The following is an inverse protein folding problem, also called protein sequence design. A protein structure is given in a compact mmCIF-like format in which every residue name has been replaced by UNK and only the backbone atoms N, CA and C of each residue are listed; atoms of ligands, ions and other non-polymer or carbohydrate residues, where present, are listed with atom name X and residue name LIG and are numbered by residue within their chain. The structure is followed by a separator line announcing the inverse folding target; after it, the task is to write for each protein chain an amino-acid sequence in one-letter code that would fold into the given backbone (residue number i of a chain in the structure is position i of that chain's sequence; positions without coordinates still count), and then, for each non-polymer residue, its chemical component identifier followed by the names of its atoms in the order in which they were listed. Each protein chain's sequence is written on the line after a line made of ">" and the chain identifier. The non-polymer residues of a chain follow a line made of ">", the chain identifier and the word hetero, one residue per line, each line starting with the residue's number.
data_IF_049588192642
#
_entry.id   IF_049588192642
#
_cell.length_a   1.000
_cell.length_b   1.000
_cell.length_c   1.000
_cell.angle_alpha   90.00
_cell.angle_beta   90.00
_cell.angle_gamma   90.00
#
_symmetry.space_group_name_H-M   'P 1'
#
loop_
_entity.id
_entity.type
_entity.pdbx_description
1 polymer ?
#
# COMPACT_ATOMS: atom_id res chain seq x y z
N UNK A 1 -3.37 6.41 -39.09
CA UNK A 1 -3.58 5.85 -37.67
C UNK A 1 -2.46 5.95 -36.33
N UNK A 2 -1.48 5.43 -36.88
CA UNK A 2 -0.45 4.86 -35.32
C UNK A 2 0.61 5.98 -35.29
N UNK A 3 0.57 7.30 -35.53
CA UNK A 3 1.31 8.33 -35.62
C UNK A 3 0.80 9.00 -34.09
N UNK A 4 -0.38 9.47 -34.10
CA UNK A 4 -1.19 10.17 -32.77
C UNK A 4 -1.23 8.84 -31.38
N UNK A 5 -1.19 7.79 -31.86
CA UNK A 5 -0.88 6.85 -30.87
C UNK A 5 0.09 6.62 -29.93
N UNK A 6 1.61 6.75 -30.64
CA UNK A 6 2.94 7.06 -30.48
C UNK A 6 3.26 8.46 -29.17
N UNK A 7 2.69 9.35 -29.96
CA UNK A 7 2.80 10.64 -29.41
C UNK A 7 1.97 10.56 -27.89
N UNK A 8 0.50 10.24 -27.91
CA UNK A 8 -0.07 9.99 -26.94
C UNK A 8 0.27 9.30 -25.56
N UNK A 9 0.73 7.74 -26.36
CA UNK A 9 1.47 7.20 -25.05
C UNK A 9 2.88 7.58 -24.79
N UNK A 10 3.69 8.54 -25.53
CA UNK A 10 5.16 9.56 -25.31
C UNK A 10 4.19 10.29 -24.12
N UNK A 11 3.31 11.10 -24.37
CA UNK A 11 2.85 12.44 -23.36
C UNK A 11 1.96 11.25 -22.21
N UNK A 12 1.42 10.75 -21.97
CA UNK A 12 1.11 9.97 -20.79
C UNK A 12 2.00 9.42 -20.46
N UNK A 13 3.27 8.65 -20.75
CA UNK A 13 4.09 8.02 -20.20
C UNK A 13 5.23 9.31 -19.29
N UNK A 14 5.46 10.66 -20.09
CA UNK A 14 6.17 11.42 -19.60
C UNK A 14 5.26 12.16 -18.21
N UNK A 15 3.86 11.94 -18.36
CA UNK A 15 3.27 12.98 -17.35
C UNK A 15 3.42 11.51 -16.21
N UNK A 16 3.44 10.37 -16.51
CA UNK A 16 3.53 9.32 -14.94
C UNK A 16 4.87 9.28 -14.59
N UNK A 17 5.64 9.49 -15.35
CA UNK A 17 7.34 9.79 -14.86
C UNK A 17 7.25 10.96 -14.01
N UNK A 18 7.07 12.07 -14.45
CA UNK A 18 7.05 13.52 -13.59
C UNK A 18 6.15 13.40 -12.15
N UNK A 19 4.91 12.93 -12.47
CA UNK A 19 4.32 12.48 -11.46
C UNK A 19 5.08 11.82 -10.62
N UNK A 20 5.41 10.46 -10.28
CA UNK A 20 6.18 9.90 -9.91
C UNK A 20 7.89 10.62 -9.65
N UNK A 21 8.41 10.93 -10.01
CA UNK A 21 9.80 11.93 -9.64
C UNK A 21 9.16 13.05 -8.79
N UNK A 22 8.16 13.83 -8.98
CA UNK A 22 7.96 14.66 -7.74
C UNK A 22 6.95 14.07 -6.62
N UNK A 23 6.59 12.96 -6.74
CA UNK A 23 5.87 12.24 -5.49
C UNK A 23 7.15 12.05 -4.46
N UNK A 24 8.39 11.31 -5.66
CA UNK A 24 9.80 11.30 -4.64
C UNK A 24 10.28 11.94 -4.30
N UNK A 25 10.47 13.18 -4.69
CA UNK A 25 11.32 14.88 -4.19
C UNK A 25 10.21 15.07 -3.23
N UNK A 26 8.87 15.09 -3.28
CA UNK A 26 7.96 15.57 -1.57
C UNK A 26 8.54 14.76 -1.15
N UNK A 27 8.06 13.09 -1.01
CA UNK A 27 8.59 12.10 -0.68
C UNK A 27 10.06 12.23 0.70
N UNK A 28 11.27 12.92 -0.03
CA UNK A 28 12.30 13.04 0.68
C UNK A 28 12.28 14.24 1.24
N UNK A 29 11.32 15.46 0.97
CA UNK A 29 11.66 16.65 1.85
C UNK A 29 10.69 16.07 3.26
N UNK A 30 9.90 15.60 3.13
CA UNK A 30 8.85 14.83 4.02
C UNK A 30 9.81 13.91 5.27
N UNK A 31 10.84 13.43 4.58
CA UNK A 31 11.44 12.21 5.15
C UNK A 31 12.63 13.16 5.92
N UNK A 32 13.46 14.16 5.27
CA UNK A 32 14.24 15.01 5.47
C UNK A 32 13.43 16.13 7.24
N UNK A 33 12.41 16.34 7.15
CA UNK A 33 11.40 17.24 7.67
C UNK A 33 11.27 16.55 9.33
N UNK A 34 10.80 15.21 8.85
CA UNK A 34 10.72 14.39 9.75
C UNK A 34 12.03 14.09 10.64
N UNK A 35 13.38 13.57 9.48
CA UNK A 35 14.77 13.70 10.60
C UNK A 35 15.18 15.04 11.44
N UNK A 36 14.81 16.35 10.86
CA UNK A 36 14.49 17.64 11.38
C UNK A 36 14.20 17.36 13.05
N UNK A 37 13.06 17.26 12.64
CA UNK A 37 12.20 17.49 14.03
C UNK A 37 12.28 16.68 15.17
N UNK A 38 12.06 15.39 14.51
CA UNK A 38 12.66 13.94 15.62
C UNK A 38 13.82 14.20 15.80
N UNK A 39 14.88 14.53 15.46
CA UNK A 39 16.45 14.29 15.28
C UNK A 39 16.88 12.54 15.48
N UNK A 40 17.93 12.39 15.69
CA UNK A 40 18.30 10.81 15.76
C UNK A 40 17.42 10.18 17.58
N UNK A 41 15.96 10.35 17.24
CA UNK A 41 15.63 10.11 18.70
C UNK A 41 14.93 8.99 17.99
N UNK A 42 15.17 8.16 18.54
CA UNK A 42 14.15 6.64 18.33
C UNK A 42 12.34 6.46 18.39
N UNK A 43 11.87 7.99 18.09
CA UNK A 43 10.48 8.03 17.67
C UNK A 43 10.58 7.99 16.43
N UNK A 44 11.53 8.56 15.63
CA UNK A 44 11.61 7.92 14.19
C UNK A 44 11.75 7.03 13.45
N UNK A 45 12.40 6.13 14.36
CA UNK A 45 12.18 4.69 14.24
C UNK A 45 11.00 3.81 14.57
N UNK A 46 10.48 4.20 15.23
CA UNK A 46 9.12 3.65 15.91
C UNK A 46 8.06 4.05 15.04
N UNK A 47 7.79 5.18 14.05
CA UNK A 47 7.10 5.71 13.12
C UNK A 47 7.81 4.63 12.14
N UNK A 48 8.75 4.96 11.57
CA UNK A 48 9.24 4.14 10.23
C UNK A 48 8.64 2.30 10.36
N UNK A 49 9.33 2.07 11.57
CA UNK A 49 8.69 0.52 11.96
C UNK A 49 7.20 0.39 12.19
N UNK A 50 6.55 1.03 12.26
CA UNK A 50 5.08 0.89 12.16
C UNK A 50 4.04 0.81 10.78
N UNK A 51 4.88 1.68 9.43
CA UNK A 51 4.67 1.49 7.76
C UNK A 51 5.33 0.36 7.64
N UNK A 52 5.76 -0.29 7.96
CA UNK A 52 6.51 -1.74 7.30
C UNK A 52 5.42 -3.06 7.31
N UNK A 53 4.80 -3.26 8.24
CA UNK A 53 3.91 -4.04 8.12
C UNK A 53 2.41 -3.53 7.16
N UNK A 54 2.08 -2.57 7.17
CA UNK A 54 0.80 -2.09 5.71
C UNK A 54 1.96 -1.66 4.73
N UNK A 55 2.76 -1.61 4.36
CA UNK A 55 3.52 -1.23 2.95
C UNK A 55 3.75 -2.88 2.53
N UNK A 56 3.89 -4.00 3.79
CA UNK A 56 3.94 -5.63 3.07
C UNK A 56 2.69 -5.98 2.47
N UNK A 57 1.47 -5.49 3.35
CA UNK A 57 -0.12 -5.88 3.07
C UNK A 57 -0.49 -5.08 1.63
N UNK A 58 0.39 -4.20 1.80
CA UNK A 58 -0.42 -3.17 0.40
C UNK A 58 0.82 -3.70 -0.95
N UNK A 59 2.02 -4.02 -0.80
CA UNK A 59 2.31 -4.72 -1.52
C UNK A 59 1.94 -6.11 -2.69
N UNK A 60 1.53 -7.22 -1.65
CA UNK A 60 0.80 -8.33 -1.47
C UNK A 60 -0.17 -8.56 -2.12
N UNK A 61 -0.78 -7.21 -1.89
CA UNK A 61 -2.47 -6.75 -3.03
C UNK A 61 -2.32 -6.39 -4.05
N UNK A 62 -1.33 -5.35 -4.18
CA UNK A 62 -1.02 -4.84 -5.19
C UNK A 62 -0.63 -5.44 -6.35
N UNK A 63 0.62 -6.28 -5.53
CA UNK A 63 1.84 -6.92 -6.79
C UNK A 63 1.52 -8.36 -7.35
N UNK A 64 0.26 -8.84 -6.19
CA UNK A 64 -0.17 -10.32 -6.22
C UNK A 64 -1.59 -9.82 -6.96
N UNK A 65 -2.36 -9.65 -5.76
CA UNK A 65 -3.98 -9.62 -6.41
C UNK A 65 -4.56 -8.80 -7.79
N UNK A 66 -3.99 -7.40 -7.27
CA UNK A 66 -4.81 -6.52 -9.14
C UNK A 66 -3.81 -7.01 -9.84
N UNK A 67 -2.38 -6.72 -10.24
CA UNK A 67 -1.76 -6.80 -11.30
C UNK A 67 -1.70 -8.30 -11.78
N UNK A 68 -1.76 -9.45 -11.36
CA UNK A 68 -1.20 -11.20 -11.58
C UNK A 68 -3.00 -11.86 -12.38
N UNK A 69 -3.98 -11.41 -11.16
CA UNK A 69 -5.08 -11.61 -11.49
C UNK A 69 -6.39 -10.83 -11.91
N UNK A 70 -6.51 -9.63 -11.00
CA UNK A 70 -7.48 -8.86 -11.70
C UNK A 70 -7.68 -7.95 -12.95
N UNK A 71 -6.86 -7.65 -12.99
CA UNK A 71 -6.52 -6.54 -14.13
C UNK A 71 -6.71 -7.79 -15.79
N UNK A 72 -6.25 -8.55 -15.41
CA UNK A 72 -5.99 -9.50 -17.24
C UNK A 72 -7.89 -10.04 -17.11
N UNK A 73 -8.17 -10.65 -16.18
CA UNK A 73 -9.44 -11.39 -16.13
C UNK A 73 -10.00 -9.97 -16.92
N UNK A 74 -10.11 -8.86 -15.45
CA UNK A 74 -11.64 -8.00 -16.41
C UNK A 74 -11.29 -7.01 -17.72
N UNK A 75 -10.04 -6.63 -17.80
CA UNK A 75 -9.46 -6.60 -19.41
C UNK A 75 -10.36 -7.33 -20.46
N UNK A 76 -10.05 -8.79 -20.25
CA UNK A 76 -10.39 -10.10 -20.60
C UNK A 76 -12.12 -9.60 -21.54
N UNK A 77 -12.95 -9.08 -20.04
CA UNK A 77 -14.11 -9.38 -20.32
C UNK A 77 -14.95 -8.02 -20.64
N UNK A 78 -13.78 -6.93 -20.86
CA UNK A 78 -14.34 -5.58 -20.92
C UNK A 78 -13.68 -5.46 -22.69
N UNK A 79 -13.09 -6.46 -23.32
CA UNK A 79 -12.88 -6.64 -24.58
C UNK A 79 -13.56 -7.59 -25.41
N UNK A 80 -14.21 -8.48 -24.76
CA UNK A 80 -15.77 -9.08 -25.31
C UNK A 80 -16.94 -8.57 -25.43
N UNK A 81 -16.77 -7.02 -25.06
CA UNK A 81 -18.12 -6.13 -24.82
C UNK A 81 -18.86 -7.13 -23.57
N UNK A 82 -18.77 -7.28 -22.66
CA UNK A 82 -19.02 -8.88 -21.60
C UNK A 82 -19.38 -7.50 -20.44
N UNK A 83 -19.25 -6.30 -20.28
CA UNK A 83 -19.11 -5.54 -18.92
C UNK A 83 -19.84 -5.92 -17.94
N UNK A 84 -21.32 -6.58 -17.81
CA UNK A 84 -22.01 -6.68 -16.75
C UNK A 84 -21.34 -8.21 -15.92
N UNK A 85 -20.62 -9.23 -16.99
CA UNK A 85 -19.99 -9.83 -16.53
C UNK A 85 -18.83 -9.63 -15.63
N UNK A 86 -17.94 -8.65 -16.53
CA UNK A 86 -16.76 -8.17 -15.63
C UNK A 86 -17.20 -7.75 -14.47
N UNK A 87 -18.42 -7.21 -14.27
CA UNK A 87 -18.67 -6.12 -12.59
C UNK A 87 -19.15 -7.47 -11.80
N UNK A 88 -19.46 -8.60 -12.53
CA UNK A 88 -19.83 -9.77 -11.79
C UNK A 88 -18.35 -10.51 -11.09
N UNK A 89 -17.68 -10.56 -11.84
CA UNK A 89 -16.02 -10.92 -11.29
C UNK A 89 -15.34 -10.11 -10.64
N UNK A 90 -15.41 -8.55 -10.51
CA UNK A 90 -15.55 -8.08 -9.59
C UNK A 90 -15.21 -7.66 -8.36
N UNK A 91 -17.08 -8.04 -8.38
CA UNK A 91 -17.54 -8.10 -7.21
C UNK A 91 -16.76 -9.63 -6.37
N UNK A 92 -17.26 -10.70 -6.83
CA UNK A 92 -17.09 -11.87 -6.38
C UNK A 92 -15.53 -11.34 -6.09
N UNK A 93 -14.14 -11.30 -6.68
CA UNK A 93 -12.76 -11.36 -6.86
C UNK A 93 -13.12 -9.92 -5.64
N UNK A 94 -13.75 -8.73 -5.59
CA UNK A 94 -13.54 -8.36 -4.27
C UNK A 94 -13.91 -8.45 -3.03
N UNK A 95 -14.84 -9.10 -3.19
CA UNK A 95 -15.34 -10.14 -1.68
C UNK A 95 -14.11 -10.91 -1.12
N UNK A 96 -14.10 -11.60 -2.37
CA UNK A 96 -12.97 -13.09 -1.69
C UNK A 96 -11.96 -11.92 -1.13
N UNK A 97 -10.64 -11.18 -2.16
CA UNK A 97 -9.83 -10.66 -1.61
C UNK A 97 -9.94 -9.66 -0.52
N UNK A 98 -10.94 -8.85 -0.45
CA UNK A 98 -11.34 -7.87 0.89
C UNK A 98 -11.58 -8.59 1.88
N UNK A 99 -12.30 -9.85 2.05
CA UNK A 99 -12.47 -10.49 3.27
C UNK A 99 -11.01 -11.00 3.75
N UNK A 100 -10.62 -11.55 2.89
CA UNK A 100 -8.94 -12.19 3.57
C UNK A 100 -7.98 -11.04 3.51
N UNK A 101 -7.74 -10.05 3.18
CA UNK A 101 -7.46 -8.56 3.26
C UNK A 101 -7.70 -8.20 4.90
N UNK A 102 -9.35 -8.45 5.31
CA UNK A 102 -9.78 -7.65 6.18
C UNK A 102 -9.69 -9.22 7.11
N UNK A 103 -9.28 -10.03 7.05
CA UNK A 103 -9.07 -11.70 8.25
C UNK A 103 -7.55 -11.04 8.50
N UNK A 104 -6.45 -10.75 7.68
CA UNK A 104 -5.12 -10.53 7.40
C UNK A 104 -4.43 -8.90 8.14
N UNK A 105 -5.79 -8.29 7.80
CA UNK A 105 -5.67 -6.89 9.08
C UNK A 105 -6.12 -7.01 10.50
N UNK A 106 -6.75 -7.88 10.68
CA UNK A 106 -7.56 -8.81 12.18
C UNK A 106 -6.26 -9.05 12.63
N UNK A 107 -5.59 -10.12 12.06
CA UNK A 107 -4.46 -11.06 12.66
C UNK A 107 -3.15 -9.99 13.20
N UNK A 108 -3.14 -8.96 11.58
CA UNK A 108 -1.62 -8.38 12.00
C UNK A 108 -1.86 -7.28 13.42
N UNK A 109 -3.16 -6.76 13.44
CA UNK A 109 -3.70 -5.85 14.92
C UNK A 109 -3.75 -6.61 15.79
N UNK A 110 -4.13 -8.24 15.78
CA UNK A 110 -4.08 -8.28 17.08
C UNK A 110 -2.49 -9.08 17.64
N UNK A 111 -1.44 -9.50 16.53
CA UNK A 111 -0.03 -9.85 16.68
C UNK A 111 1.09 -8.62 16.56
N UNK A 112 0.20 -7.25 16.47
CA UNK A 112 1.09 -6.45 15.85
C UNK A 112 2.23 -5.86 17.36
N UNK A 113 1.74 -6.87 19.09
CA UNK A 113 3.46 -6.66 19.48
C UNK A 113 4.29 -7.77 18.73
N UNK A 114 3.95 -8.56 18.74
CA UNK A 114 5.02 -9.68 18.16
C UNK A 114 5.97 -9.41 16.97
N UNK A 115 4.75 -8.65 15.79
CA UNK A 115 5.40 -8.27 15.08
C UNK A 115 6.15 -6.96 14.88
N UNK A 116 6.24 -6.01 15.51
CA UNK A 116 6.67 -5.03 15.43
C UNK A 116 8.41 -5.71 16.23
N UNK A 117 8.15 -6.76 17.56
CA UNK A 117 9.49 -7.28 17.84
C UNK A 117 10.10 -8.13 17.14
N UNK A 118 9.33 -8.21 16.07
CA UNK A 118 10.35 -9.15 14.97
C UNK A 118 11.26 -7.99 14.04
N UNK A 119 10.34 -6.58 13.77
CA UNK A 119 11.12 -5.87 12.80
C UNK A 119 11.70 -4.94 13.82
N UNK A 120 11.71 -4.84 14.70
CA UNK A 120 12.39 -3.94 15.79
C UNK A 120 13.03 -4.67 17.03
N UNK A 121 13.80 -5.86 16.84
CA UNK A 121 14.35 -6.78 17.97
C UNK A 121 15.50 -5.63 18.74
N UNK A 122 15.90 -4.44 18.53
CA UNK A 122 16.76 -3.55 18.96
C UNK A 122 15.67 -2.19 20.03
N UNK A 123 14.75 -2.48 20.15
CA UNK A 123 13.84 -1.57 21.00
C UNK A 123 14.12 -1.67 22.32
N UNK A 124 14.91 -1.56 23.06
CA UNK A 124 15.47 -1.74 24.66
C UNK A 124 14.36 -0.89 25.27
N UNK A 125 14.14 0.35 24.89
CA UNK A 125 13.14 0.70 25.63
C UNK A 125 11.52 0.96 25.21
N UNK A 126 11.06 0.53 26.80
CA UNK A 126 9.36 -0.29 26.64
C UNK A 126 8.43 0.96 26.25
N UNK A 127 8.84 2.36 26.21
CA UNK A 127 8.15 3.51 26.06
C UNK A 127 7.89 3.37 24.78
N UNK A 128 9.29 3.35 23.11
CA UNK A 128 9.43 3.14 22.67
C UNK A 128 8.53 2.20 21.62
N UNK A 129 8.71 1.08 21.96
CA UNK A 129 8.15 0.22 21.94
C UNK A 129 6.78 -0.03 21.38
N UNK A 130 5.88 0.08 22.71
CA UNK A 130 4.46 0.40 22.86
C UNK A 130 3.40 1.55 22.09
N UNK A 131 4.96 2.69 21.79
CA UNK A 131 4.43 3.42 20.70
C UNK A 131 4.57 2.95 19.12
N UNK A 132 5.10 2.41 18.94
CA UNK A 132 5.45 1.53 17.81
C UNK A 132 4.50 0.74 17.38
N UNK A 133 4.04 0.05 18.25
CA UNK A 133 2.62 -0.93 18.62
C UNK A 133 1.36 -0.38 18.18
N UNK A 134 1.31 0.65 18.90
CA UNK A 134 0.27 1.57 18.84
C UNK A 134 0.17 2.25 17.63
N UNK A 135 1.10 3.05 16.96
CA UNK A 135 0.83 3.47 15.42
C UNK A 135 1.23 2.22 14.89
N UNK A 136 1.25 1.19 14.67
CA UNK A 136 1.47 0.28 14.17
C UNK A 136 -0.49 -0.25 13.51
N UNK A 137 -0.78 -0.42 14.95
CA UNK A 137 -2.76 -0.68 14.85
C UNK A 137 -3.64 0.50 15.10
N UNK A 138 -3.01 1.41 14.46
CA UNK A 138 -3.43 2.37 13.68
C UNK A 138 -4.01 2.77 12.38
N UNK A 139 -1.85 2.35 11.90
CA UNK A 139 -2.09 2.46 10.04
C UNK A 139 -2.62 1.40 9.65
N UNK A 140 -2.34 0.07 10.50
CA UNK A 140 -3.06 -1.16 9.54
C UNK A 140 -4.33 -0.95 9.10
N UNK A 141 -5.47 -0.46 9.58
CA UNK A 141 -6.78 -0.93 9.20
C UNK A 141 -6.54 0.33 8.09
N UNK A 142 -6.18 1.15 7.94
CA UNK A 142 -6.09 1.96 6.38
C UNK A 142 -5.77 0.98 5.37
N UNK A 143 -5.08 0.28 5.34
CA UNK A 143 -4.87 -0.54 4.26
C UNK A 143 -5.63 -1.14 3.31
N UNK A 144 -7.44 -1.59 4.14
CA UNK A 144 -8.96 -1.76 3.66
C UNK A 144 -9.35 -0.62 2.92
N UNK A 145 -8.93 0.67 3.62
CA UNK A 145 -9.49 1.87 3.10
C UNK A 145 -8.94 2.10 1.25
N UNK A 146 -7.43 1.60 1.51
CA UNK A 146 -6.67 1.67 0.53
C UNK A 146 -7.01 0.79 -0.89
N UNK A 147 -7.41 -0.58 -0.72
CA UNK A 147 -8.16 -1.89 -1.54
C UNK A 147 -9.12 -1.16 -1.30
N UNK A 148 -9.83 -0.38 -0.98
CA UNK A 148 -10.96 -0.63 -1.44
C UNK A 148 -11.17 0.50 -2.41
N UNK A 149 -10.23 1.46 -2.79
CA UNK A 149 -10.72 2.62 -3.67
C UNK A 149 -9.94 3.59 -3.80
N UNK A 150 -9.51 3.85 -2.40
CA UNK A 150 -8.89 5.36 -1.65
C UNK A 150 -10.31 6.04 -1.20
#
# INVERSE_FOLDING_TARGET
>A
MSQSIHRKVGIASLIMMLSVFLSRVIGLFREMVIAYIGGASGDVDAYQVAFVIPEILNHIVASGFLSVTFIPIFSRYLSQDREADGWRIFSIIYTVFGSLLLLLIIIAVLLAPSLVKLLAPGFDEPVKFQMAVRMTRIIIPAQFFFFSGG
#
